data_IF_961036251929
#
_entry.id   IF_961036251929
#
_cell.length_a   1.000
_cell.length_b   1.000
_cell.length_c   1.000
_cell.angle_alpha   90.00
_cell.angle_beta   90.00
_cell.angle_gamma   90.00
#
_symmetry.space_group_name_H-M   'P 1'
#
loop_
_entity.id
_entity.type
_entity.pdbx_description
1 polymer ?
#
# COMPACT_ATOMS: atom_id res chain seq x y z
N UNK A 1 53.44 -42.38 -15.22
CA UNK A 1 54.16 -40.77 -15.43
C UNK A 1 54.08 -40.35 -14.01
N UNK A 2 55.00 -39.34 -13.46
CA UNK A 2 54.41 -38.65 -12.52
C UNK A 2 54.03 -39.37 -11.31
N UNK A 3 54.91 -39.05 -9.89
CA UNK A 3 54.53 -38.77 -8.99
C UNK A 3 55.07 -37.70 -8.61
N UNK A 4 54.93 -36.61 -7.43
CA UNK A 4 54.32 -36.69 -5.98
C UNK A 4 53.47 -35.73 -5.93
N UNK A 5 52.88 -35.37 -4.65
CA UNK A 5 53.48 -34.68 -2.95
C UNK A 5 52.28 -34.83 -1.97
N UNK A 6 52.47 -35.42 -0.91
CA UNK A 6 52.26 -34.78 0.26
C UNK A 6 50.80 -34.72 0.86
N UNK A 7 49.95 -35.36 1.85
CA UNK A 7 50.30 -35.25 3.03
C UNK A 7 49.20 -34.12 3.91
N UNK A 8 48.16 -33.88 4.81
CA UNK A 8 48.43 -34.24 6.22
C UNK A 8 47.12 -35.18 6.96
N UNK A 9 47.30 -35.30 8.00
CA UNK A 9 46.58 -36.38 9.22
C UNK A 9 46.33 -35.57 9.95
N UNK A 10 44.82 -35.33 10.80
CA UNK A 10 44.84 -35.22 11.99
C UNK A 10 43.18 -35.31 12.32
N UNK A 11 42.58 -36.55 13.00
CA UNK A 11 42.63 -37.09 14.28
C UNK A 11 42.55 -36.01 15.36
N UNK A 12 41.20 -36.09 15.72
CA UNK A 12 41.18 -35.06 17.21
C UNK A 12 39.64 -35.68 18.15
N UNK A 13 39.92 -36.85 19.18
CA UNK A 13 39.11 -36.76 19.83
C UNK A 13 39.78 -35.95 21.45
N UNK A 14 38.10 -36.17 22.30
CA UNK A 14 38.46 -36.16 23.60
C UNK A 14 37.75 -35.00 24.44
N UNK A 15 37.03 -35.27 25.09
CA UNK A 15 36.18 -34.53 25.71
C UNK A 15 36.71 -34.43 27.37
N UNK A 16 36.67 -33.20 28.05
CA UNK A 16 37.29 -33.16 29.60
C UNK A 16 36.42 -32.21 29.94
N UNK A 17 36.11 -32.13 31.17
CA UNK A 17 35.15 -31.59 32.20
C UNK A 17 36.38 -31.03 33.20
N UNK A 18 36.29 -29.75 33.32
CA UNK A 18 37.16 -29.38 34.82
C UNK A 18 36.59 -28.18 35.14
N UNK A 19 35.74 -28.18 36.52
CA UNK A 19 35.04 -27.93 37.51
C UNK A 19 36.36 -26.40 38.68
N UNK A 20 35.90 -25.76 38.87
CA UNK A 20 35.86 -24.87 40.02
C UNK A 20 37.16 -24.05 39.95
N UNK A 21 37.57 -23.06 40.87
CA UNK A 21 36.99 -22.46 42.28
C UNK A 21 37.80 -20.64 42.25
N UNK A 22 36.75 -19.40 42.06
CA UNK A 22 37.02 -18.64 43.29
C UNK A 22 36.32 -17.41 42.91
N UNK A 23 35.50 -17.47 43.95
CA UNK A 23 35.33 -16.30 45.38
C UNK A 23 35.70 -15.00 44.75
N UNK A 24 35.20 -14.01 44.88
CA UNK A 24 34.98 -12.87 45.86
C UNK A 24 33.65 -12.16 45.93
N UNK A 25 32.95 -11.75 46.83
CA UNK A 25 32.47 -10.90 47.58
C UNK A 25 31.19 -10.10 46.38
N UNK A 26 29.98 -10.64 47.47
CA UNK A 26 29.02 -10.00 47.63
C UNK A 26 29.07 -8.33 48.60
N UNK A 27 28.54 -7.63 47.66
CA UNK A 27 27.72 -6.32 48.55
C UNK A 27 26.50 -5.93 47.70
N UNK A 28 25.62 -6.09 48.65
CA UNK A 28 23.95 -5.34 48.76
C UNK A 28 24.34 -4.27 48.05
N UNK A 29 23.28 -3.61 47.05
CA UNK A 29 22.87 -2.24 46.70
C UNK A 29 21.81 -2.02 45.92
N UNK A 30 20.63 -1.93 46.62
CA UNK A 30 19.28 -0.73 46.16
C UNK A 30 18.52 -1.32 44.87
N UNK A 31 17.48 -0.93 45.30
CA UNK A 31 16.26 -1.24 44.29
C UNK A 31 16.19 0.07 44.02
N UNK A 32 16.92 1.04 42.90
CA UNK A 32 17.21 1.79 42.19
C UNK A 32 15.57 2.02 41.37
N UNK A 33 14.61 2.87 42.20
CA UNK A 33 13.33 2.87 40.96
C UNK A 33 14.06 3.57 39.95
N UNK A 34 13.99 3.62 38.90
CA UNK A 34 14.23 4.57 37.65
C UNK A 34 13.05 5.41 37.91
N UNK A 35 13.34 6.40 37.22
CA UNK A 35 12.73 7.48 37.48
C UNK A 35 11.72 7.20 36.36
N UNK A 36 10.28 7.20 36.65
CA UNK A 36 9.60 6.94 35.25
C UNK A 36 10.01 8.56 34.47
N UNK A 37 10.47 8.07 32.99
CA UNK A 37 10.71 8.64 32.06
C UNK A 37 8.95 9.31 31.83
N UNK A 38 8.68 10.25 32.12
CA UNK A 38 8.15 11.60 31.51
C UNK A 38 7.74 11.38 30.30
N UNK A 39 7.22 10.16 29.75
CA UNK A 39 7.03 10.14 27.61
C UNK A 39 5.96 11.11 27.43
N UNK A 40 6.28 12.12 28.06
CA UNK A 40 5.57 13.50 26.81
C UNK A 40 5.75 12.53 25.64
N UNK A 41 4.31 12.29 25.22
CA UNK A 41 3.81 11.51 23.91
C UNK A 41 3.89 13.33 22.92
N UNK A 42 5.27 13.65 22.74
CA UNK A 42 4.97 14.64 21.11
C UNK A 42 4.22 14.03 20.20
N UNK A 43 3.30 14.48 20.66
CA UNK A 43 1.92 14.29 19.31
C UNK A 43 2.79 15.47 17.95
N UNK A 44 3.55 14.67 17.53
CA UNK A 44 3.84 14.85 16.55
C UNK A 44 2.84 15.42 15.61
N UNK A 45 3.12 17.19 15.60
CA UNK A 45 2.12 17.81 14.71
C UNK A 45 1.65 17.07 13.49
N UNK A 46 0.93 16.70 12.86
CA UNK A 46 1.11 16.31 11.38
C UNK A 46 0.94 17.22 10.26
N UNK A 47 1.78 16.88 9.47
CA UNK A 47 2.31 17.98 8.37
C UNK A 47 0.74 18.42 8.23
N UNK A 48 0.74 19.93 8.51
CA UNK A 48 -0.45 20.53 7.52
C UNK A 48 -0.11 20.76 5.87
N UNK A 49 -0.39 19.48 5.61
CA UNK A 49 -0.24 19.22 3.79
C UNK A 49 -1.75 20.34 3.30
N UNK A 50 -0.99 21.65 2.34
CA UNK A 50 -2.03 22.09 1.70
C UNK A 50 -2.39 21.35 0.54
N UNK A 51 -3.19 21.47 1.09
CA UNK A 51 -4.62 20.37 -0.41
C UNK A 51 -4.74 21.69 -1.30
N UNK A 52 -4.14 21.24 -2.73
CA UNK A 52 -4.50 22.42 -4.32
C UNK A 52 -5.68 22.11 -4.28
N UNK A 53 -6.57 23.03 -5.46
CA UNK A 53 -8.09 22.96 -5.88
C UNK A 53 -8.31 21.74 -6.36
N UNK A 54 -7.24 21.11 -6.90
CA UNK A 54 -7.16 19.39 -7.68
C UNK A 54 -7.59 18.92 -6.88
N UNK A 55 -6.81 18.39 -5.63
CA UNK A 55 -6.97 17.96 -4.95
C UNK A 55 -8.33 17.36 -4.31
N UNK A 56 -8.53 19.12 -3.82
CA UNK A 56 -9.56 18.79 -3.32
C UNK A 56 -10.64 18.24 -4.19
N UNK A 57 -10.92 18.57 -5.41
CA UNK A 57 -11.59 17.83 -6.82
C UNK A 57 -12.06 16.30 -6.61
N UNK A 58 -10.31 15.78 -6.40
CA UNK A 58 -9.89 14.35 -6.18
C UNK A 58 -10.99 14.14 -4.91
N UNK A 59 -10.45 14.69 -3.55
CA UNK A 59 -11.07 13.80 -2.70
C UNK A 59 -12.64 13.93 -2.74
N UNK A 60 -13.22 14.63 -2.81
CA UNK A 60 -14.66 14.35 -3.30
C UNK A 60 -15.19 13.30 -3.92
N UNK A 61 -14.54 13.00 -5.22
CA UNK A 61 -14.95 11.90 -6.28
C UNK A 61 -14.23 10.33 -5.58
N UNK A 62 -13.23 10.84 -5.06
CA UNK A 62 -12.23 9.26 -4.30
C UNK A 62 -13.86 9.23 -3.00
N UNK A 63 -14.22 10.17 -2.42
CA UNK A 63 -15.31 9.56 -1.11
C UNK A 63 -16.68 8.93 -1.93
N UNK A 64 -16.81 9.73 -3.11
CA UNK A 64 -18.03 8.35 -3.97
C UNK A 64 -17.56 7.19 -4.08
N UNK A 65 -16.50 6.88 -4.61
CA UNK A 65 -15.67 5.75 -4.86
C UNK A 65 -15.30 4.97 -3.69
N UNK A 66 -15.41 5.45 -2.28
CA UNK A 66 -15.21 5.02 -1.39
C UNK A 66 -16.29 4.21 -0.53
N UNK A 67 -17.20 4.68 -0.94
CA UNK A 67 -18.70 4.40 -0.01
C UNK A 67 -18.84 2.74 -1.33
N UNK A 68 -19.21 3.22 -2.08
CA UNK A 68 -19.65 2.03 -3.39
C UNK A 68 -18.70 0.54 -2.98
N UNK A 69 -16.98 1.11 -3.10
CA UNK A 69 -15.82 0.21 -2.71
C UNK A 69 -16.22 -0.75 -2.30
N UNK A 70 -15.93 -2.12 -2.40
CA UNK A 70 -16.01 -3.36 -1.20
C UNK A 70 -14.47 -3.67 -0.84
N UNK A 71 -13.62 -3.37 -2.03
CA UNK A 71 -11.91 -3.33 -1.77
C UNK A 71 -11.31 -2.49 -2.25
N UNK A 72 -10.19 -1.52 -1.39
CA UNK A 72 -9.08 -0.15 -2.02
C UNK A 72 -8.03 -0.92 -1.91
N UNK A 73 -7.30 -0.96 -2.46
CA UNK A 73 -5.63 -1.08 -2.86
C UNK A 73 -5.06 0.40 -3.21
N UNK A 74 -3.70 -0.38 -3.15
CA UNK A 74 -2.55 0.78 -3.80
C UNK A 74 -1.69 -0.92 -4.41
N UNK A 75 -1.81 -0.76 -5.53
CA UNK A 75 -1.13 -2.02 -6.25
C UNK A 75 -0.89 -1.63 -7.35
N UNK A 76 0.62 -1.88 -8.59
CA UNK A 76 1.28 -1.75 -9.41
C UNK A 76 0.55 -2.27 -10.52
N UNK A 77 -0.15 -1.17 -11.55
CA UNK A 77 -0.07 -2.43 -12.54
C UNK A 77 0.39 -2.75 -13.72
N UNK A 78 0.59 -3.90 -14.17
CA UNK A 78 1.97 -4.70 -14.75
C UNK A 78 0.95 -5.40 -16.07
N UNK A 79 0.05 -4.73 -16.34
CA UNK A 79 -0.37 -5.26 -17.76
C UNK A 79 -2.00 -5.58 -17.87
N UNK A 80 -2.70 -6.01 -19.09
CA UNK A 80 -3.49 -6.34 -19.39
C UNK A 80 -3.95 -7.30 -20.58
N UNK A 81 -4.92 -8.08 -19.77
CA UNK A 81 -5.62 -9.17 -20.79
C UNK A 81 -6.93 -9.15 -21.19
N UNK A 82 -7.34 -9.36 -22.38
CA UNK A 82 -8.29 -9.20 -23.19
C UNK A 82 -8.92 -10.84 -23.67
N UNK A 83 -9.85 -11.03 -22.00
CA UNK A 83 -10.76 -11.96 -22.08
C UNK A 83 -12.07 -12.03 -23.08
N UNK A 84 -12.33 -13.29 -24.13
CA UNK A 84 -13.43 -12.96 -24.49
C UNK A 84 -15.08 -13.22 -24.43
N UNK A 85 -15.15 -13.33 -22.93
CA UNK A 85 -15.85 -13.74 -22.42
C UNK A 85 -16.33 -12.04 -21.48
N UNK A 86 -15.36 -12.01 -20.94
CA UNK A 86 -15.57 -11.10 -19.62
C UNK A 86 -14.65 -9.43 -20.06
N UNK A 87 -14.22 -9.03 -20.99
CA UNK A 87 -13.75 -8.14 -21.68
C UNK A 87 -12.33 -8.09 -20.96
N UNK A 88 -11.82 -6.72 -21.00
CA UNK A 88 -10.31 -6.67 -20.86
C UNK A 88 -10.30 -6.76 -19.06
N UNK A 89 -9.25 -7.27 -18.98
CA UNK A 89 -9.04 -7.41 -17.48
C UNK A 89 -7.55 -7.00 -16.90
N UNK A 90 -7.30 -6.21 -16.13
CA UNK A 90 -6.57 -5.18 -15.39
C UNK A 90 -5.52 -6.29 -14.43
N UNK A 91 -4.33 -6.15 -14.42
CA UNK A 91 -3.14 -6.93 -13.44
C UNK A 91 -2.58 -5.98 -12.61
N UNK A 92 -2.63 -6.40 -10.99
CA UNK A 92 -2.01 -5.39 -10.28
C UNK A 92 -1.47 -6.19 -9.40
N UNK A 93 -0.15 -6.06 -9.16
CA UNK A 93 1.30 -6.58 -8.14
C UNK A 93 1.51 -5.72 -6.73
N UNK A 94 2.52 -6.41 -6.05
CA UNK A 94 2.82 -5.77 -4.84
C UNK A 94 1.52 -4.85 -4.49
N UNK A 95 0.80 -4.72 -3.82
CA UNK A 95 -0.21 -4.78 -3.84
C UNK A 95 -0.91 -4.40 -2.03
N UNK A 96 -1.03 -3.16 -1.42
CA UNK A 96 -1.83 -3.43 -0.07
C UNK A 96 -3.08 -3.31 -0.26
N UNK A 97 -3.92 -4.04 0.63
CA UNK A 97 -5.96 -3.28 0.95
C UNK A 97 -5.74 -2.34 2.61
N UNK A 98 -6.65 -1.75 2.19
CA UNK A 98 -7.22 -0.58 3.01
C UNK A 98 -8.38 -1.48 3.37
N UNK A 99 -7.94 -1.76 4.86
CA UNK A 99 -8.85 -1.46 5.94
C UNK A 99 -10.14 -0.82 6.41
N UNK A 100 -11.39 -0.72 5.51
CA UNK A 100 -12.45 0.19 5.81
C UNK A 100 -13.62 0.16 7.45
N UNK A 101 -12.81 -0.95 8.04
CA UNK A 101 -13.26 -1.00 9.43
C UNK A 101 -12.23 -0.11 10.28
N UNK A 102 -11.13 -0.49 10.22
CA UNK A 102 -10.10 -0.33 11.09
C UNK A 102 -8.77 0.99 10.60
N UNK A 103 -9.72 1.98 9.21
CA UNK A 103 -9.03 2.81 8.55
C UNK A 103 -7.35 2.88 8.18
N UNK A 104 -6.67 1.65 7.97
CA UNK A 104 -5.23 1.26 8.03
C UNK A 104 -4.91 0.80 6.79
N UNK A 105 -3.78 0.70 6.52
CA UNK A 105 -3.40 0.21 5.29
C UNK A 105 -2.61 -1.04 5.43
N UNK A 106 -2.93 -2.76 5.20
CA UNK A 106 -2.83 -3.60 5.21
C UNK A 106 -0.91 -3.36 4.64
N UNK A 107 -0.69 -5.50 4.90
CA UNK A 107 1.20 -5.53 4.61
C UNK A 107 1.09 -5.35 3.00
N UNK A 108 2.07 -5.17 2.39
CA UNK A 108 2.33 -5.42 0.84
C UNK A 108 2.07 -7.01 0.85
N UNK A 109 1.47 -7.03 -0.15
CA UNK A 109 1.00 -8.81 -0.62
C UNK A 109 2.00 -8.92 -2.20
N UNK A 110 2.69 -9.75 -2.17
CA UNK A 110 3.45 -9.88 -3.58
C UNK A 110 2.84 -11.37 -4.30
N UNK A 111 1.49 -10.79 -5.02
CA UNK A 111 0.41 -11.79 -5.30
C UNK A 111 0.04 -10.64 -6.83
N UNK A 112 -0.58 -11.54 -7.58
CA UNK A 112 -1.17 -11.00 -9.00
C UNK A 112 -2.20 -10.81 -8.87
N UNK A 113 -3.49 -9.80 -9.16
CA UNK A 113 -4.63 -9.53 -8.29
C UNK A 113 -5.41 -9.29 -10.01
N UNK A 114 -6.15 -10.05 -10.95
CA UNK A 114 -6.86 -9.54 -11.66
C UNK A 114 -8.42 -8.65 -11.35
N UNK A 115 -8.48 -7.51 -11.93
CA UNK A 115 -9.64 -6.33 -11.93
C UNK A 115 -10.23 -6.41 -13.23
N UNK A 116 -11.28 -6.73 -13.58
CA UNK A 116 -12.04 -6.03 -14.79
C UNK A 116 -12.63 -4.79 -14.68
N UNK A 117 -12.80 -4.62 -16.32
CA UNK A 117 -13.34 -3.21 -15.96
C UNK A 117 -14.20 -2.84 -17.08
N UNK A 118 -15.84 -3.44 -16.99
CA UNK A 118 -17.12 -3.42 -16.99
C UNK A 118 -17.46 -1.97 -18.11
N UNK A 119 -17.46 -0.97 -16.82
CA UNK A 119 -18.16 0.06 -17.11
C UNK A 119 -17.02 1.34 -17.60
N UNK A 120 -15.55 1.04 -17.47
CA UNK A 120 -14.90 1.97 -17.84
C UNK A 120 -13.84 1.35 -18.47
N UNK A 121 -13.07 2.53 -19.39
CA UNK A 121 -11.91 1.65 -20.41
C UNK A 121 -10.82 3.04 -19.86
N UNK A 122 -10.00 2.37 -18.72
CA UNK A 122 -8.83 2.68 -17.92
C UNK A 122 -7.82 3.46 -19.73
N UNK A 123 -7.48 4.39 -19.57
CA UNK A 123 -6.20 4.72 -20.75
C UNK A 123 -5.11 4.01 -19.86
N UNK A 124 -4.02 3.43 -20.66
CA UNK A 124 -2.99 2.79 -20.35
C UNK A 124 -1.93 3.74 -20.85
N UNK A 125 -1.21 4.30 -19.87
CA UNK A 125 0.04 5.06 -20.56
C UNK A 125 1.16 4.12 -19.92
N UNK A 126 2.08 3.70 -21.02
CA UNK A 126 3.64 3.08 -20.48
C UNK A 126 4.06 3.59 -20.03
N UNK A 127 5.42 2.93 -19.32
CA UNK A 127 6.07 3.25 -18.69
C UNK A 127 7.35 4.57 -19.40
N UNK A 128 7.35 4.25 -20.79
CA UNK A 128 7.98 5.18 -21.25
C UNK A 128 7.25 6.40 -21.59
N UNK A 129 6.37 6.23 -22.42
CA UNK A 129 4.97 7.80 -22.48
C UNK A 129 5.24 8.29 -21.71
N UNK A 130 5.24 8.15 -20.29
CA UNK A 130 5.22 8.69 -18.63
C UNK A 130 6.09 9.34 -18.61
N UNK A 131 7.18 8.91 -19.22
CA UNK A 131 8.26 9.81 -18.83
C UNK A 131 8.70 10.76 -19.70
N UNK A 132 7.98 11.07 -20.78
CA UNK A 132 8.11 12.19 -21.76
C UNK A 132 6.71 12.79 -21.58
N UNK A 133 6.29 12.87 -20.59
CA UNK A 133 4.67 13.67 -20.57
C UNK A 133 5.13 14.86 -19.65
N UNK A 134 4.80 16.60 -20.20
CA UNK A 134 5.08 17.83 -19.43
C UNK A 134 4.34 17.55 -17.94
N UNK A 135 4.72 18.08 -17.32
CA UNK A 135 4.59 18.12 -15.53
C UNK A 135 2.66 18.33 -15.89
N UNK A 136 2.05 19.38 -16.88
CA UNK A 136 1.09 19.56 -16.87
C UNK A 136 -0.23 18.35 -16.90
N UNK A 137 0.71 17.97 -17.90
CA UNK A 137 -0.30 16.22 -18.22
C UNK A 137 -0.07 14.98 -17.42
N UNK A 138 1.36 15.51 -16.32
CA UNK A 138 1.05 14.53 -15.36
C UNK A 138 0.32 14.45 -14.12
N UNK A 139 0.02 16.00 -14.02
CA UNK A 139 -1.14 16.51 -13.27
C UNK A 139 -2.04 16.24 -14.18
N UNK A 140 -2.45 16.58 -15.30
CA UNK A 140 -3.85 15.62 -15.74
C UNK A 140 -4.25 14.55 -15.31
N UNK A 141 -3.38 13.78 -15.65
CA UNK A 141 -3.44 11.62 -15.42
C UNK A 141 -4.32 11.80 -14.27
N UNK A 142 -3.77 13.08 -13.07
CA UNK A 142 -4.64 12.55 -12.24
C UNK A 142 -5.93 12.59 -11.64
N UNK A 143 -6.42 14.10 -12.32
CA UNK A 143 -7.62 14.34 -12.34
C UNK A 143 -7.88 15.13 -13.87
N UNK A 144 -8.29 14.24 -14.82
CA UNK A 144 -8.73 14.68 -15.90
C UNK A 144 -10.26 14.75 -15.68
N UNK A 145 -10.71 15.67 -15.72
CA UNK A 145 -12.29 16.05 -15.87
C UNK A 145 -12.57 16.61 -17.02
N UNK A 146 -12.66 16.31 -18.68
CA UNK A 146 -13.03 17.07 -19.45
C UNK A 146 -14.67 16.53 -20.05
N UNK A 147 -15.45 17.72 -19.81
CA UNK A 147 -17.11 17.53 -20.89
C UNK A 147 -17.51 16.65 -19.43
N UNK A 148 -17.34 16.89 -18.54
CA UNK A 148 -18.67 16.00 -17.30
C UNK A 148 -17.86 14.39 -17.20
N UNK A 149 -17.17 13.76 -18.27
CA UNK A 149 -16.57 12.65 -18.19
C UNK A 149 -15.19 12.24 -17.45
N UNK A 150 -15.03 11.68 -16.32
CA UNK A 150 -13.97 11.28 -15.74
C UNK A 150 -13.23 10.05 -16.86
N UNK A 151 -11.59 10.56 -17.21
CA UNK A 151 -10.62 9.96 -17.54
C UNK A 151 -10.17 8.77 -16.43
N UNK A 152 -10.17 7.35 -16.13
CA UNK A 152 -9.01 6.77 -15.73
C UNK A 152 -8.26 6.40 -16.56
N UNK A 153 -6.85 6.37 -15.60
CA UNK A 153 -5.60 6.30 -16.20
C UNK A 153 -4.96 5.08 -15.56
N UNK A 154 -4.41 4.67 -15.72
CA UNK A 154 -3.33 3.34 -15.50
C UNK A 154 -1.89 3.40 -16.28
N UNK A 155 -0.73 3.78 -14.86
CA UNK A 155 0.52 4.08 -15.54
C UNK A 155 1.59 2.62 -15.14
N UNK A 156 1.89 2.08 -16.10
CA UNK A 156 3.01 1.06 -15.80
C UNK A 156 3.71 1.08 -15.10
N UNK A 157 4.30 -0.12 -14.27
CA UNK A 157 4.90 0.12 -13.24
C UNK A 157 5.28 1.28 -12.18
N UNK A 158 3.68 2.05 -12.30
CA UNK A 158 3.75 2.64 -10.85
C UNK A 158 2.45 2.11 -10.11
N UNK A 159 2.59 2.53 -8.97
CA UNK A 159 1.67 2.25 -7.89
C UNK A 159 0.06 3.11 -8.01
N UNK A 160 -1.21 2.50 -8.49
CA UNK A 160 -2.43 3.27 -8.73
C UNK A 160 -2.88 2.96 -7.39
N UNK A 161 -3.85 3.81 -6.56
CA UNK A 161 -4.89 3.48 -5.67
C UNK A 161 -6.11 3.13 -6.76
N UNK A 162 -6.85 2.17 -6.55
CA UNK A 162 -7.82 1.50 -7.18
C UNK A 162 -8.92 1.10 -6.30
N UNK A 163 -9.88 1.51 -6.26
CA UNK A 163 -11.35 1.00 -5.62
C UNK A 163 -12.26 -0.10 -6.70
N UNK A 164 -12.65 -0.98 -5.68
CA UNK A 164 -12.72 -1.91 -6.60
C UNK A 164 -14.01 -2.71 -5.84
N UNK A 165 -15.27 -3.04 -6.62
CA UNK A 165 -16.73 -3.57 -6.22
C UNK A 165 -16.76 -5.45 -6.66
N UNK A 166 -17.32 -5.91 -5.71
CA UNK A 166 -17.07 -7.49 -6.09
C UNK A 166 -18.55 -8.14 -6.25
N UNK A 167 -18.19 -7.99 -7.70
CA UNK A 167 -19.39 -8.47 -8.27
C UNK A 167 -19.86 -9.94 -8.33
N UNK A 168 -20.69 -10.51 -8.00
CA UNK A 168 -21.36 -12.46 -7.82
C UNK A 168 -22.20 -12.37 -9.10
N UNK A 169 -21.66 -13.30 -9.70
CA UNK A 169 -22.90 -13.67 -11.17
C UNK A 169 -23.59 -14.90 -10.56
N UNK A 170 -24.79 -14.96 -10.30
CA UNK A 170 -25.12 -16.04 -10.00
C UNK A 170 -25.48 -17.34 -10.91
N UNK A 171 -25.55 -16.71 -12.09
CA UNK A 171 -25.86 -17.65 -13.75
C UNK A 171 -24.68 -18.72 -13.81
N UNK A 172 -23.73 -17.90 -13.54
CA UNK A 172 -21.92 -18.89 -13.54
C UNK A 172 -21.69 -18.73 -12.23
N UNK A 173 -22.25 -18.96 -11.16
CA UNK A 173 -21.81 -19.22 -9.99
C UNK A 173 -20.64 -19.00 -9.49
N UNK A 174 -20.15 -17.14 -10.24
CA UNK A 174 -18.74 -16.91 -9.84
C UNK A 174 -18.53 -15.32 -9.52
N UNK A 175 -17.16 -14.83 -8.79
CA UNK A 175 -16.99 -13.87 -8.20
C UNK A 175 -16.04 -13.30 -8.85
N UNK A 176 -16.40 -11.29 -9.47
CA UNK A 176 -15.45 -11.08 -9.86
C UNK A 176 -14.91 -9.76 -9.31
N UNK A 177 -13.48 -9.11 -9.52
CA UNK A 177 -13.07 -7.62 -9.50
C UNK A 177 -13.52 -6.61 -10.32
N UNK A 178 -14.64 -6.15 -9.72
CA UNK A 178 -14.79 -4.86 -11.06
C UNK A 178 -14.26 -3.62 -10.41
N UNK A 179 -13.49 -2.96 -11.34
CA UNK A 179 -12.92 -1.59 -11.23
C UNK A 179 -13.71 -0.05 -11.53
N UNK A 180 -13.93 0.06 -10.40
CA UNK A 180 -14.92 1.69 -10.08
C UNK A 180 -14.33 2.85 -10.32
N UNK A 181 -12.95 2.63 -9.83
CA UNK A 181 -11.92 3.83 -9.71
C UNK A 181 -10.58 3.31 -9.50
N UNK A 182 -9.99 4.58 -10.12
CA UNK A 182 -8.15 4.91 -10.23
C UNK A 182 -7.61 6.32 -10.20
N UNK A 183 -6.80 5.88 -9.64
CA UNK A 183 -5.83 6.90 -9.16
C UNK A 183 -4.09 6.90 -8.92
N UNK A 184 -3.46 7.53 -10.03
CA UNK A 184 -1.85 7.07 -9.92
C UNK A 184 -1.42 7.57 -8.81
N UNK A 185 -0.44 6.88 -7.89
CA UNK A 185 0.20 7.39 -6.95
C UNK A 185 1.74 7.90 -7.07
N UNK A 186 1.79 9.05 -7.89
CA UNK A 186 2.21 9.54 -8.34
C UNK A 186 2.93 11.04 -7.56
N UNK A 187 4.24 11.65 -7.58
CA UNK A 187 4.63 12.98 -7.08
C UNK A 187 3.78 13.66 -7.21
N UNK A 188 3.39 14.16 -8.97
CA UNK A 188 2.19 14.66 -8.98
C UNK A 188 0.71 14.82 -8.42
N UNK A 189 0.28 13.63 -8.48
CA UNK A 189 -0.90 13.18 -8.54
C UNK A 189 -1.44 13.23 -6.61
N UNK A 190 -0.41 12.97 -6.23
CA UNK A 190 -0.41 12.49 -4.47
C UNK A 190 -1.40 12.10 -3.74
N UNK A 191 -2.03 10.86 -4.55
CA UNK A 191 -3.66 10.32 -4.75
C UNK A 191 -3.72 9.23 -3.23
N UNK A 192 -2.96 8.67 -2.64
CA UNK A 192 -2.56 8.29 -1.44
C UNK A 192 -2.79 9.23 -0.35
N UNK A 193 -2.06 9.92 -0.28
CA UNK A 193 -2.20 11.05 0.60
C UNK A 193 -3.11 11.61 0.82
N UNK A 194 -3.48 12.19 -0.16
CA UNK A 194 -5.22 12.65 -0.46
C UNK A 194 -6.27 11.68 0.10
N UNK A 195 -6.39 10.39 -0.58
CA UNK A 195 -6.72 9.57 0.10
C UNK A 195 -6.87 9.19 1.60
N UNK A 196 -5.59 8.96 2.76
CA UNK A 196 -5.44 9.66 3.60
C UNK A 196 -6.01 10.17 4.38
N UNK A 197 -5.81 11.94 4.11
CA UNK A 197 -6.41 12.59 4.57
C UNK A 197 -8.03 12.91 4.61
N UNK A 198 -8.64 11.94 3.34
CA UNK A 198 -9.58 12.18 2.72
C UNK A 198 -10.99 11.03 4.08
N UNK A 199 -10.35 10.12 4.42
CA UNK A 199 -10.08 9.27 5.35
C UNK A 199 -10.56 9.92 6.86
N UNK A 200 -9.36 10.40 7.09
CA UNK A 200 -9.07 11.10 8.82
C UNK A 200 -10.27 12.56 8.56
N UNK A 201 -10.66 12.86 8.01
CA UNK A 201 -11.58 13.86 7.81
C UNK A 201 -13.21 13.29 8.34
N UNK A 202 -12.98 12.52 7.66
CA UNK A 202 -14.36 11.88 8.29
C UNK A 202 -14.37 10.91 9.42
N UNK A 203 -13.30 10.48 10.16
CA UNK A 203 -13.16 9.71 11.12
C UNK A 203 -13.71 10.44 12.37
N UNK A 204 -12.90 12.05 12.05
CA UNK A 204 -13.21 13.34 13.15
C UNK A 204 -14.68 13.73 12.91
N UNK A 205 -15.14 13.39 11.75
CA UNK A 205 -16.83 13.94 11.94
C UNK A 205 -17.51 12.84 12.42
N UNK A 206 -17.31 11.65 12.48
CA UNK A 206 -18.36 10.39 12.79
C UNK A 206 -17.66 10.83 14.88
N UNK A 207 -16.58 10.97 15.18
CA UNK A 207 -16.19 11.30 16.61
C UNK A 207 -16.88 12.12 17.19
N UNK A 208 -17.28 13.52 16.76
CA UNK A 208 -17.94 14.25 16.52
C UNK A 208 -19.45 14.45 17.15
N UNK A 209 -20.12 13.79 15.98
CA UNK A 209 -21.28 13.27 15.77
C UNK A 209 -21.57 12.33 17.08
N UNK A 210 -20.72 11.02 17.40
CA UNK A 210 -21.04 10.10 18.50
C UNK A 210 -20.87 11.04 19.82
N UNK A 211 -19.99 11.99 20.24
CA UNK A 211 -19.42 12.88 21.29
C UNK A 211 -21.04 13.79 21.50
N UNK A 212 -21.82 13.94 20.60
CA UNK A 212 -23.25 14.65 21.14
C UNK A 212 -24.47 14.02 21.30
N UNK A 213 -24.16 13.05 21.30
CA UNK A 213 -25.17 12.30 21.77
C UNK A 213 -25.37 11.44 22.96
#
# INVERSE_FOLDING_TARGET
MSNPVNKIIALGCAVGLATLISMNCASTSDVRTEPEADIKTEIHAEPKIMMKPYHRSMSEEMKISFERADEIIIGVYTGAHMDKQNGETFYFDNFMRFNKKTLIWGPVENALLPVLSLEFKPKIITREEFKYLSELDKVGICWDYLEKKRFLYLVEGKPSLVFIEQIVDEENNSSYRNLLDTYPVTEDCNAKVVFDLMVRDRDITIEKILQKW
#
